data_IF_113463787884
#
_entry.id   IF_113463787884
#
_cell.length_a   1.000
_cell.length_b   1.000
_cell.length_c   1.000
_cell.angle_alpha   90.00
_cell.angle_beta   90.00
_cell.angle_gamma   90.00
#
_symmetry.space_group_name_H-M   'P 1'
#
loop_
_entity.id
_entity.type
_entity.pdbx_description
1 polymer ?
#
# COMPACT_ATOMS: atom_id res chain seq x y z
N UNK A 1 -0.48 28.60 0.05
CA UNK A 1 -0.35 27.57 0.77
C UNK A 1 0.38 27.55 2.35
N UNK A 2 -0.09 26.64 2.89
CA UNK A 2 0.46 26.41 4.15
C UNK A 2 1.35 25.80 3.61
N UNK A 3 2.61 27.22 4.13
CA UNK A 3 3.80 26.91 4.25
C UNK A 3 4.69 26.70 5.47
N UNK A 4 4.15 26.28 6.21
CA UNK A 4 4.57 25.73 7.64
C UNK A 4 5.00 24.38 7.96
N UNK A 5 6.44 24.21 7.89
CA UNK A 5 6.51 22.41 8.14
C UNK A 5 6.91 22.20 9.78
N UNK A 6 6.49 21.40 10.43
CA UNK A 6 6.99 21.33 11.44
C UNK A 6 7.57 20.22 11.91
N UNK A 7 8.68 19.88 12.45
CA UNK A 7 9.91 19.00 12.21
C UNK A 7 10.31 18.83 13.82
N UNK A 8 10.54 17.73 14.24
CA UNK A 8 11.18 16.86 15.09
C UNK A 8 12.79 17.36 15.20
N UNK A 9 13.29 17.34 16.57
CA UNK A 9 14.67 17.46 16.39
C UNK A 9 15.43 15.91 16.10
N UNK A 10 16.25 16.20 14.90
CA UNK A 10 16.54 15.29 14.30
C UNK A 10 17.86 15.61 12.96
N UNK A 11 18.15 14.63 12.46
CA UNK A 11 18.74 15.09 11.36
C UNK A 11 17.74 14.84 9.83
N UNK A 12 18.03 15.92 8.59
CA UNK A 12 17.06 15.63 7.99
C UNK A 12 18.47 15.67 6.61
N UNK A 13 17.29 15.22 5.73
CA UNK A 13 18.26 15.76 4.10
C UNK A 13 17.26 16.51 2.76
N UNK A 14 17.27 17.61 2.73
CA UNK A 14 16.82 18.26 1.95
C UNK A 14 17.66 17.33 0.17
N UNK A 15 16.56 18.03 -0.63
CA UNK A 15 17.46 16.97 -1.99
C UNK A 15 16.06 18.12 -3.21
N UNK A 16 17.29 18.05 -4.39
CA UNK A 16 16.94 18.24 -5.63
C UNK A 16 16.80 17.54 -6.78
N UNK A 17 15.78 17.25 -7.50
CA UNK A 17 16.58 16.16 -8.85
C UNK A 17 15.84 17.33 -9.98
N UNK A 18 16.67 17.07 -11.21
CA UNK A 18 16.32 17.42 -12.50
C UNK A 18 16.77 19.49 -11.96
N UNK A 19 16.34 20.41 -13.01
CA UNK A 19 16.67 21.43 -14.02
C UNK A 19 16.36 22.60 -12.37
N UNK A 20 17.15 23.42 -11.71
CA UNK A 20 17.03 24.64 -11.07
C UNK A 20 18.18 25.68 -11.11
N UNK A 21 18.17 26.31 -12.11
CA UNK A 21 19.39 26.93 -12.82
C UNK A 21 19.05 28.73 -12.49
N UNK A 22 19.51 29.04 -11.76
CA UNK A 22 19.35 30.65 -11.31
C UNK A 22 18.48 30.86 -10.25
N UNK A 23 18.06 29.51 -9.38
CA UNK A 23 17.34 29.79 -8.40
C UNK A 23 17.90 29.11 -6.95
N UNK A 24 18.28 29.35 -5.87
CA UNK A 24 18.83 28.71 -4.46
C UNK A 24 17.97 28.32 -4.15
N UNK A 25 17.89 26.99 -3.61
CA UNK A 25 17.00 26.42 -2.83
C UNK A 25 17.15 26.70 -1.45
N UNK A 26 16.54 26.71 -0.09
CA UNK A 26 16.90 26.42 1.00
C UNK A 26 15.79 26.35 2.08
N UNK A 27 16.22 25.14 2.96
CA UNK A 27 15.72 25.45 4.26
C UNK A 27 15.33 26.47 5.17
N UNK A 28 14.40 27.07 5.93
CA UNK A 28 14.61 28.13 7.10
C UNK A 28 13.89 27.78 7.88
N UNK A 29 14.23 27.78 9.17
CA UNK A 29 13.86 27.57 10.77
C UNK A 29 13.71 29.02 10.86
N UNK A 30 12.53 29.47 11.48
CA UNK A 30 11.75 30.67 11.92
C UNK A 30 11.73 31.07 13.01
N UNK A 31 11.96 29.35 14.10
CA UNK A 31 11.66 29.15 15.34
C UNK A 31 12.96 29.57 15.83
N UNK A 32 14.00 30.31 15.46
CA UNK A 32 15.29 30.80 15.90
C UNK A 32 15.70 32.16 15.37
N UNK A 33 16.71 32.86 16.38
CA UNK A 33 16.73 34.18 15.73
C UNK A 33 18.55 34.66 16.00
N UNK A 34 18.91 34.86 15.08
CA UNK A 34 18.87 34.52 13.37
C UNK A 34 18.15 33.32 12.85
N UNK A 35 17.06 33.72 11.60
CA UNK A 35 16.76 32.46 11.31
C UNK A 35 18.05 31.99 10.86
N UNK A 36 17.71 30.36 11.03
CA UNK A 36 19.10 29.36 10.39
C UNK A 36 18.64 28.84 9.00
N UNK A 37 19.82 28.62 8.21
CA UNK A 37 19.40 28.60 6.44
C UNK A 37 20.34 27.15 6.02
N UNK A 38 19.38 26.25 5.29
CA UNK A 38 20.13 24.90 4.75
C UNK A 38 20.03 25.50 3.69
N UNK A 39 21.14 25.69 2.65
CA UNK A 39 20.82 25.98 1.24
C UNK A 39 21.53 24.73 0.15
N UNK A 40 20.78 24.65 -1.25
CA UNK A 40 21.19 23.89 -2.37
C UNK A 40 21.33 25.13 -3.61
N UNK A 41 22.30 24.85 -4.01
CA UNK A 41 22.94 25.87 -5.10
C UNK A 41 22.08 26.14 -6.71
N UNK A 42 21.97 26.44 -7.13
CA UNK A 42 21.77 26.40 -8.82
C UNK A 42 22.54 25.73 -9.44
N UNK A 43 22.03 24.59 -10.17
CA UNK A 43 22.60 23.43 -10.97
C UNK A 43 21.34 22.96 -11.74
N UNK A 44 21.94 22.21 -13.03
CA UNK A 44 21.50 21.33 -14.18
C UNK A 44 21.43 19.99 -13.57
N UNK A 45 21.73 19.73 -12.36
CA UNK A 45 22.20 18.33 -11.88
C UNK A 45 21.67 17.95 -10.41
N UNK A 46 20.96 16.33 -9.87
CA UNK A 46 20.80 16.73 -8.59
C UNK A 46 21.70 16.99 -7.89
N UNK A 47 21.06 17.53 -6.39
CA UNK A 47 21.55 17.82 -5.74
C UNK A 47 21.16 18.18 -4.27
N UNK A 48 22.21 18.34 -2.89
CA UNK A 48 21.17 18.19 -1.50
C UNK A 48 22.05 18.14 -0.40
N UNK A 49 20.93 18.66 0.53
CA UNK A 49 22.22 19.06 1.69
C UNK A 49 21.32 18.38 2.93
N UNK A 50 21.97 18.37 4.04
CA UNK A 50 22.09 17.22 5.27
C UNK A 50 22.07 18.38 6.26
N UNK A 51 21.22 18.66 7.08
CA UNK A 51 21.23 19.54 8.26
C UNK A 51 20.66 18.72 9.79
N UNK A 52 21.26 19.15 11.08
CA UNK A 52 20.55 18.36 11.91
C UNK A 52 20.05 20.15 12.58
N UNK A 53 18.48 19.43 13.39
CA UNK A 53 17.71 20.33 14.00
C UNK A 53 17.88 20.06 15.27
N UNK A 54 18.45 20.37 16.20
CA UNK A 54 18.67 20.32 17.98
C UNK A 54 17.72 20.17 18.83
N UNK A 55 16.59 20.53 18.12
CA UNK A 55 14.97 20.86 19.04
C UNK A 55 13.97 21.04 17.57
N UNK A 56 12.84 20.64 18.22
CA UNK A 56 11.75 21.02 17.24
C UNK A 56 11.26 21.75 17.31
N UNK A 57 10.83 22.10 15.77
CA UNK A 57 10.87 23.21 14.78
C UNK A 57 9.15 23.22 14.24
N UNK A 58 8.51 23.87 14.93
CA UNK A 58 7.18 24.56 14.64
C UNK A 58 6.65 25.58 13.60
N UNK A 59 7.71 26.33 13.22
CA UNK A 59 7.60 27.42 12.05
C UNK A 59 8.82 26.88 11.49
N UNK A 60 8.84 26.66 10.30
CA UNK A 60 9.59 26.15 9.36
C UNK A 60 8.92 26.26 7.50
N UNK A 61 10.03 26.77 6.55
CA UNK A 61 9.39 27.02 5.21
C UNK A 61 10.77 26.14 4.43
N UNK A 62 10.19 25.90 3.18
CA UNK A 62 11.37 25.73 1.97
C UNK A 62 10.89 26.92 0.88
N UNK A 63 12.32 27.38 0.74
CA UNK A 63 11.84 28.56 -0.16
C UNK A 63 12.80 28.24 -1.29
N UNK A 64 12.47 28.61 -3.00
CA UNK A 64 13.24 28.88 -3.48
C UNK A 64 13.18 30.36 -4.16
N UNK A 65 14.47 30.68 -4.35
CA UNK A 65 14.58 32.09 -4.38
C UNK A 65 15.43 32.54 -5.48
N UNK A 66 15.25 33.28 -6.38
CA UNK A 66 15.74 33.54 -7.77
C UNK A 66 17.13 34.28 -6.70
N UNK A 67 18.19 33.86 -6.97
CA UNK A 67 19.62 34.43 -6.58
C UNK A 67 20.05 36.15 -7.37
N UNK A 68 19.14 36.15 -8.26
CA UNK A 68 19.27 37.77 -8.79
C UNK A 68 18.21 38.34 -9.67
N UNK A 69 17.75 39.71 -9.45
CA UNK A 69 16.40 40.01 -9.93
C UNK A 69 16.67 39.84 -11.88
N UNK A 70 17.80 39.64 -12.28
CA UNK A 70 17.88 39.57 -14.20
C UNK A 70 18.41 38.07 -14.07
N UNK A 71 18.30 37.64 -13.70
CA UNK A 71 18.47 35.73 -14.06
C UNK A 71 16.78 35.55 -14.12
N UNK A 72 17.22 34.60 -15.71
CA UNK A 72 16.15 33.79 -16.67
C UNK A 72 15.88 31.98 -15.19
N UNK A 73 15.04 32.36 -14.19
CA UNK A 73 15.00 31.29 -13.73
C UNK A 73 14.41 30.23 -14.43
N UNK A 74 14.87 28.99 -14.10
CA UNK A 74 14.43 27.78 -15.20
C UNK A 74 13.91 26.69 -14.16
N UNK A 75 13.16 26.53 -13.60
CA UNK A 75 12.87 25.04 -12.64
C UNK A 75 12.13 24.00 -12.99
N UNK A 76 12.80 23.08 -13.44
CA UNK A 76 12.01 21.33 -13.84
C UNK A 76 12.62 20.46 -13.33
N UNK A 77 12.37 20.71 -11.81
CA UNK A 77 12.77 19.97 -10.43
C UNK A 77 11.75 19.14 -9.83
N UNK A 78 12.22 18.30 -9.03
CA UNK A 78 11.23 17.81 -8.12
C UNK A 78 11.99 18.10 -6.47
N UNK A 79 11.55 18.30 -5.42
CA UNK A 79 11.78 18.90 -3.99
C UNK A 79 11.70 17.66 -3.21
N UNK A 80 13.11 16.71 -2.21
CA UNK A 80 11.67 16.27 -0.82
C UNK A 80 13.25 16.12 0.11
N UNK A 81 12.42 16.86 1.25
CA UNK A 81 12.87 16.48 3.06
C UNK A 81 12.53 15.34 2.81
N UNK A 82 13.49 14.48 3.76
CA UNK A 82 13.46 13.39 4.29
C UNK A 82 14.44 13.66 5.62
N UNK A 83 13.93 12.42 6.61
CA UNK A 83 14.70 12.30 7.86
C UNK A 83 15.39 11.09 7.64
N UNK A 84 16.91 11.55 8.18
CA UNK A 84 18.16 10.72 7.90
C UNK A 84 19.04 11.77 7.30
N UNK A 85 20.34 11.17 6.73
CA UNK A 85 21.55 11.91 5.84
C UNK A 85 21.95 11.24 4.48
N UNK A 86 20.70 11.10 3.97
CA UNK A 86 20.75 10.23 2.65
C UNK A 86 19.26 10.25 1.80
N UNK A 87 19.67 11.43 0.66
CA UNK A 87 19.05 11.75 -0.40
C UNK A 87 18.12 10.55 -1.24
N UNK A 88 17.25 9.93 -1.08
CA UNK A 88 16.33 8.56 -1.46
C UNK A 88 15.82 9.19 -2.94
N UNK A 89 15.54 8.22 -3.73
CA UNK A 89 14.19 8.54 -4.62
C UNK A 89 13.46 9.25 -4.36
N UNK A 90 12.67 10.63 -5.62
CA UNK A 90 11.70 11.03 -5.48
C UNK A 90 10.45 10.26 -4.56
N UNK A 91 9.70 10.60 -4.03
CA UNK A 91 8.59 10.06 -3.95
C UNK A 91 7.57 11.40 -3.23
N UNK A 92 6.38 11.20 -4.15
CA UNK A 92 5.51 12.47 -4.39
C UNK A 92 4.44 12.53 -2.86
N UNK A 93 4.56 13.74 -1.91
CA UNK A 93 3.50 14.25 -1.02
C UNK A 93 3.12 14.17 -1.15
N UNK A 94 2.03 13.24 0.09
CA UNK A 94 0.47 13.27 0.79
C UNK A 94 -0.46 11.82 -0.46
N UNK A 95 0.07 11.33 -1.66
CA UNK A 95 -0.13 9.98 -2.36
C UNK A 95 0.10 9.18 -1.47
N UNK A 96 -1.11 8.07 -2.22
CA UNK A 96 -0.98 6.85 -1.29
C UNK A 96 -0.10 5.94 -2.57
N UNK A 97 0.96 5.02 -1.64
CA UNK A 97 1.84 4.17 -2.45
C UNK A 97 1.48 2.58 -2.67
N UNK A 98 1.74 2.14 -3.73
CA UNK A 98 1.59 0.96 -3.97
C UNK A 98 2.67 0.57 -4.55
N UNK A 99 3.75 -0.41 -3.52
CA UNK A 99 4.89 -0.83 -4.01
C UNK A 99 4.23 -2.32 -5.04
N UNK A 100 5.30 -2.14 -6.06
CA UNK A 100 5.09 -3.32 -7.08
C UNK A 100 6.45 -3.66 -7.05
N UNK A 101 6.67 -5.38 -6.75
CA UNK A 101 7.96 -5.76 -6.74
C UNK A 101 7.76 -6.93 -7.84
N UNK A 102 8.69 -6.79 -8.86
CA UNK A 102 8.57 -7.91 -9.66
C UNK A 102 10.59 -8.64 -9.35
N UNK A 103 10.28 -9.94 -9.34
CA UNK A 103 11.41 -11.13 -9.20
C UNK A 103 11.23 -11.92 -10.39
N UNK A 104 12.46 -12.01 -10.30
CA UNK A 104 13.24 -13.77 -11.26
C UNK A 104 12.56 -14.89 -10.70
N UNK A 105 12.60 -15.73 -11.50
CA UNK A 105 11.61 -17.27 -10.97
C UNK A 105 12.28 -17.72 -9.85
N UNK A 106 14.04 -17.44 -9.95
CA UNK A 106 14.17 -18.11 -8.44
C UNK A 106 14.64 -16.81 -7.71
N UNK A 107 14.01 -17.47 -6.41
CA UNK A 107 13.72 -16.31 -5.15
C UNK A 107 14.89 -16.11 -3.86
N UNK A 108 16.06 -17.16 -4.26
CA UNK A 108 17.16 -16.90 -3.38
C UNK A 108 18.62 -16.49 -3.90
N UNK A 109 19.19 -15.09 -3.71
CA UNK A 109 19.88 -14.23 -3.94
C UNK A 109 21.62 -14.88 -4.31
N UNK A 110 21.67 -16.08 -3.90
CA UNK A 110 22.60 -17.33 -3.73
C UNK A 110 24.19 -16.84 -3.24
N UNK A 111 23.84 -16.25 -1.85
CA UNK A 111 24.47 -15.59 -0.84
C UNK A 111 24.01 -16.36 0.28
N UNK A 112 25.76 -16.97 0.34
CA UNK A 112 25.92 -17.98 2.00
C UNK A 112 26.89 -17.20 2.75
N UNK A 113 26.77 -17.94 3.67
CA UNK A 113 27.71 -17.78 4.79
C UNK A 113 27.80 -18.65 5.71
N UNK A 114 28.83 -18.98 6.32
CA UNK A 114 29.39 -19.96 7.53
C UNK A 114 28.46 -20.17 8.24
N UNK A 115 27.87 -21.42 9.09
CA UNK A 115 27.23 -21.96 9.85
C UNK A 115 25.70 -22.26 9.54
N UNK A 116 24.93 -22.14 10.73
CA UNK A 116 23.61 -23.03 10.44
C UNK A 116 22.42 -22.41 10.57
N UNK A 117 21.39 -22.64 10.57
CA UNK A 117 20.14 -22.16 11.29
C UNK A 117 19.84 -22.94 12.79
N UNK A 118 19.50 -22.54 13.51
CA UNK A 118 19.56 -23.32 14.70
C UNK A 118 17.52 -24.13 14.90
N UNK A 119 17.61 -24.70 15.70
CA UNK A 119 16.04 -25.07 16.01
C UNK A 119 15.03 -24.01 16.02
N UNK A 120 15.51 -22.75 16.49
CA UNK A 120 14.60 -21.60 16.92
C UNK A 120 14.63 -20.84 15.39
N UNK A 121 15.03 -21.17 15.19
CA UNK A 121 15.07 -20.08 13.51
C UNK A 121 16.07 -19.18 13.41
N UNK A 122 17.55 -19.15 14.17
CA UNK A 122 18.32 -18.05 14.72
C UNK A 122 19.45 -18.73 14.21
N UNK A 123 21.00 -17.84 13.57
CA UNK A 123 22.01 -18.10 13.25
C UNK A 123 23.04 -18.66 14.04
N UNK A 124 23.39 -19.55 13.85
CA UNK A 124 24.48 -20.51 14.54
C UNK A 124 25.90 -20.40 13.83
N UNK A 125 27.07 -20.31 14.44
CA UNK A 125 28.40 -20.50 14.03
C UNK A 125 28.57 -22.17 13.52
N UNK A 126 29.01 -22.62 12.59
CA UNK A 126 29.92 -23.80 12.47
C UNK A 126 30.81 -23.59 11.35
N UNK A 127 31.69 -24.46 11.19
CA UNK A 127 32.55 -24.45 10.59
C UNK A 127 32.72 -25.63 9.03
N UNK A 128 31.55 -26.27 9.81
CA UNK A 128 30.97 -27.66 8.68
C UNK A 128 29.81 -27.51 7.63
N UNK A 129 29.32 -26.42 7.94
CA UNK A 129 27.66 -25.79 7.88
C UNK A 129 27.84 -24.47 6.98
N UNK A 130 26.95 -24.60 6.03
CA UNK A 130 26.74 -23.16 5.07
C UNK A 130 25.08 -23.10 4.83
N UNK A 131 24.96 -21.32 5.10
CA UNK A 131 23.42 -21.30 5.44
C UNK A 131 23.57 -20.26 4.33
N UNK A 132 21.67 -20.05 4.21
CA UNK A 132 21.47 -18.66 3.04
C UNK A 132 21.97 -17.64 3.96
N UNK A 133 22.51 -16.59 3.42
CA UNK A 133 22.82 -15.16 4.49
C UNK A 133 21.43 -14.47 4.68
N UNK A 134 21.02 -14.38 4.27
CA UNK A 134 19.27 -13.86 4.33
C UNK A 134 18.69 -14.41 4.26
N UNK A 135 17.37 -14.05 5.37
CA UNK A 135 16.30 -14.85 5.04
C UNK A 135 15.18 -14.33 3.94
N UNK A 136 14.30 -15.11 3.04
CA UNK A 136 13.76 -15.12 1.95
C UNK A 136 12.61 -14.72 2.43
N UNK A 137 11.99 -13.68 1.83
CA UNK A 137 10.34 -13.57 1.96
C UNK A 137 10.05 -13.83 1.21
N UNK A 138 8.90 -14.66 1.49
CA UNK A 138 7.50 -15.64 1.19
C UNK A 138 6.23 -15.15 1.28
N UNK A 139 5.13 -16.15 0.77
CA UNK A 139 4.06 -15.63 0.39
C UNK A 139 3.57 -17.13 1.55
N UNK A 140 2.69 -16.73 2.98
CA UNK A 140 2.55 -17.73 3.40
C UNK A 140 1.11 -18.93 2.47
N UNK A 141 0.84 -20.09 3.15
CA UNK A 141 0.41 -21.06 2.37
C UNK A 141 0.56 -21.32 0.82
N UNK A 142 1.49 -20.73 0.49
CA UNK A 142 2.05 -20.56 -0.81
C UNK A 142 3.08 -22.74 -0.97
N UNK A 143 2.92 -22.74 -2.32
CA UNK A 143 3.26 -24.08 -2.32
C UNK A 143 4.30 -23.66 -3.38
N UNK A 144 6.03 -24.23 -3.03
CA UNK A 144 7.31 -23.82 -3.58
C UNK A 144 7.72 -25.09 -3.94
N UNK A 145 8.79 -24.86 -5.16
CA UNK A 145 9.32 -25.87 -5.60
C UNK A 145 10.82 -25.74 -5.62
N UNK A 146 11.61 -26.37 -4.54
CA UNK A 146 13.24 -26.29 -4.55
C UNK A 146 13.94 -27.19 -5.02
N UNK A 147 14.45 -27.28 -5.80
CA UNK A 147 15.78 -28.24 -6.28
C UNK A 147 17.32 -27.54 -5.75
N UNK A 148 17.88 -28.58 -5.71
CA UNK A 148 19.04 -28.33 -5.11
C UNK A 148 20.02 -29.70 -5.59
N UNK A 149 20.94 -29.07 -6.14
CA UNK A 149 21.98 -30.19 -7.16
C UNK A 149 22.54 -30.96 -5.67
N UNK A 150 22.76 -30.87 -3.95
CA UNK A 150 23.38 -31.73 -3.60
C UNK A 150 23.00 -32.62 -3.24
N UNK A 151 23.25 -34.22 -3.22
CA UNK A 151 22.94 -35.07 -2.70
C UNK A 151 22.78 -34.76 -1.21
N UNK A 152 23.03 -34.46 -0.44
CA UNK A 152 23.06 -34.46 0.87
C UNK A 152 21.36 -33.47 2.06
N UNK A 153 21.18 -33.10 0.52
CA UNK A 153 19.73 -32.30 0.51
C UNK A 153 19.86 -30.85 1.81
N UNK A 154 18.69 -29.91 1.51
CA UNK A 154 19.15 -28.82 2.15
C UNK A 154 18.15 -28.96 3.26
N UNK A 155 18.10 -28.27 4.42
CA UNK A 155 17.35 -28.17 5.73
C UNK A 155 16.77 -27.31 5.50
N UNK A 156 15.38 -27.33 4.83
CA UNK A 156 14.61 -25.94 4.87
C UNK A 156 13.44 -25.82 6.00
N UNK A 157 13.40 -24.28 6.41
CA UNK A 157 12.49 -23.98 7.56
C UNK A 157 12.05 -22.42 7.36
N UNK A 158 10.75 -22.63 7.43
CA UNK A 158 9.28 -21.76 7.32
C UNK A 158 9.31 -21.25 8.83
N UNK A 159 9.94 -19.45 8.65
CA UNK A 159 9.60 -18.98 9.93
C UNK A 159 8.39 -18.18 10.01
N UNK A 160 7.69 -17.78 11.31
CA UNK A 160 6.61 -16.92 11.19
C UNK A 160 7.16 -15.47 11.37
N UNK A 161 6.03 -14.27 11.84
CA UNK A 161 7.03 -12.77 12.11
C UNK A 161 7.73 -12.96 13.30
N UNK A 162 7.82 -13.70 14.44
CA UNK A 162 8.46 -13.58 14.96
C UNK A 162 10.11 -14.19 14.95
N UNK A 163 10.46 -15.07 13.52
CA UNK A 163 11.25 -16.24 13.35
C UNK A 163 11.10 -17.17 13.92
N UNK A 164 10.08 -17.48 14.72
CA UNK A 164 9.86 -18.82 15.13
C UNK A 164 9.39 -19.68 13.82
N UNK A 165 10.28 -21.33 13.59
CA UNK A 165 10.06 -22.26 13.09
C UNK A 165 8.83 -22.78 12.99
N UNK A 166 8.03 -22.58 11.77
CA UNK A 166 6.93 -23.24 11.63
C UNK A 166 6.83 -24.55 10.91
N UNK A 167 7.77 -24.43 10.19
CA UNK A 167 8.04 -26.18 9.80
C UNK A 167 9.83 -26.42 9.09
N UNK A 168 10.61 -27.48 9.29
CA UNK A 168 11.73 -27.73 9.27
C UNK A 168 11.58 -28.94 8.30
N UNK A 169 12.32 -28.52 6.98
CA UNK A 169 12.48 -29.90 6.90
C UNK A 169 13.34 -30.83 5.73
N UNK A 170 14.13 -31.61 5.67
CA UNK A 170 14.93 -31.98 4.58
C UNK A 170 14.70 -31.83 3.51
N UNK A 171 15.49 -31.44 2.38
CA UNK A 171 14.82 -31.74 0.51
C UNK A 171 16.00 -31.49 -0.14
N UNK A 172 15.61 -31.96 -1.46
CA UNK A 172 16.46 -31.89 -2.41
C UNK A 172 15.43 -31.38 -3.99
N UNK A 173 14.90 -32.18 -4.23
CA UNK A 173 13.87 -32.02 -5.20
C UNK A 173 12.46 -32.15 -4.82
N UNK A 174 11.89 -31.45 -4.30
CA UNK A 174 10.53 -31.45 -3.40
C UNK A 174 9.66 -30.34 -3.92
N UNK A 175 8.30 -30.77 -3.88
CA UNK A 175 7.55 -29.37 -3.75
C UNK A 175 7.38 -29.51 -1.88
N UNK A 176 7.00 -28.05 -1.36
CA UNK A 176 6.26 -27.97 -0.09
C UNK A 176 5.72 -27.62 0.13
N UNK A 177 4.64 -26.97 0.73
CA UNK A 177 3.53 -26.05 0.99
C UNK A 177 4.03 -25.50 1.99
N UNK A 178 4.16 -23.81 1.84
CA UNK A 178 4.66 -23.25 3.07
C UNK A 178 3.34 -23.06 4.13
N UNK A 179 3.30 -23.14 5.79
CA UNK A 179 2.57 -22.70 6.45
C UNK A 179 1.90 -22.05 6.58
N UNK A 180 0.37 -21.51 7.13
CA UNK A 180 0.45 -20.58 7.17
C UNK A 180 1.00 -19.95 8.70
N UNK A 181 0.17 -18.57 8.61
CA UNK A 181 1.36 -17.66 9.46
C UNK A 181 2.95 -17.57 8.87
N UNK A 182 3.48 -18.23 7.94
CA UNK A 182 5.17 -18.05 7.78
C UNK A 182 5.24 -16.83 6.65
N UNK A 183 5.95 -15.98 7.10
CA UNK A 183 6.30 -14.96 6.24
C UNK A 183 7.85 -14.51 5.43
N UNK A 184 8.60 -15.89 6.40
CA UNK A 184 9.83 -16.19 5.63
C UNK A 184 10.45 -17.62 5.28
N UNK A 185 11.58 -18.15 5.02
CA UNK A 185 11.71 -19.27 4.79
C UNK A 185 13.65 -18.94 4.35
N UNK A 186 14.37 -20.03 5.24
CA UNK A 186 15.52 -19.89 5.36
C UNK A 186 15.94 -21.47 5.37
N UNK A 187 17.26 -21.65 4.87
CA UNK A 187 18.03 -23.01 4.68
C UNK A 187 19.36 -23.20 4.66
N UNK A 188 20.00 -24.02 5.01
CA UNK A 188 21.19 -24.49 5.55
C UNK A 188 21.46 -25.95 4.82
N UNK A 189 23.04 -26.40 4.50
CA UNK A 189 23.24 -27.69 4.23
C UNK A 189 23.99 -27.94 5.35
N UNK A 190 24.77 -28.96 5.90
CA UNK A 190 25.90 -29.73 6.43
C UNK A 190 27.08 -30.17 6.01
N UNK A 191 27.39 -29.53 4.88
CA UNK A 191 28.89 -29.73 3.72
C UNK A 191 29.11 -28.12 3.94
N UNK A 192 30.13 -27.69 4.67
CA UNK A 192 31.33 -26.34 4.15
C UNK A 192 32.08 -26.63 2.86
N UNK A 193 32.72 -27.68 2.56
CA UNK A 193 33.18 -27.87 1.63
C UNK A 193 33.16 -27.19 0.11
N UNK A 194 31.92 -26.37 0.20
CA UNK A 194 31.14 -26.69 -1.14
C UNK A 194 30.98 -25.46 -1.46
N UNK A 195 30.90 -24.05 -0.85
CA UNK A 195 30.41 -22.80 -0.68
C UNK A 195 30.55 -22.31 -2.14
N UNK A 196 31.85 -22.62 -3.18
CA UNK A 196 31.37 -22.31 -4.55
C UNK A 196 30.88 -23.00 -5.57
N UNK A 197 30.53 -24.88 -5.02
CA UNK A 197 30.08 -25.53 -5.76
C UNK A 197 28.33 -25.20 -5.39
N UNK A 198 28.05 -24.60 -4.77
CA UNK A 198 26.28 -24.57 -4.87
C UNK A 198 25.74 -23.51 -5.09
N UNK A 199 26.60 -22.43 -6.00
CA UNK A 199 26.22 -21.51 -6.82
C UNK A 199 25.34 -21.51 -8.02
N UNK A 200 24.43 -21.84 -8.42
CA UNK A 200 23.65 -22.19 -9.26
C UNK A 200 22.87 -23.81 -9.30
N UNK A 201 23.34 -23.82 -7.99
CA UNK A 201 22.65 -25.16 -7.86
C UNK A 201 21.06 -25.62 -6.92
N UNK A 202 20.94 -24.27 -6.74
CA UNK A 202 19.92 -23.81 -5.88
C UNK A 202 18.71 -23.69 -6.16
N UNK A 203 17.55 -23.69 -7.16
CA UNK A 203 16.39 -22.86 -7.34
C UNK A 203 14.98 -22.80 -6.34
N UNK A 204 14.67 -21.85 -5.74
CA UNK A 204 14.03 -21.60 -5.11
C UNK A 204 12.31 -21.02 -5.50
N UNK A 205 11.20 -21.41 -6.29
CA UNK A 205 10.45 -20.70 -6.46
C UNK A 205 8.89 -20.95 -6.32
N UNK A 206 8.31 -20.25 -6.68
CA UNK A 206 6.46 -21.02 -6.66
C UNK A 206 6.44 -22.11 -7.18
N UNK A 207 6.07 -23.23 -6.74
CA UNK A 207 5.66 -24.16 -7.93
C UNK A 207 4.87 -23.92 -9.62
N UNK A 208 5.70 -24.31 -10.20
CA UNK A 208 5.19 -24.48 -11.75
C UNK A 208 5.43 -25.91 -12.34
N UNK A 209 4.74 -26.63 -12.26
CA UNK A 209 4.86 -28.55 -13.16
C UNK A 209 5.76 -27.79 -14.49
N UNK A 210 5.58 -27.10 -15.24
CA UNK A 210 6.56 -26.30 -16.49
C UNK A 210 8.14 -26.43 -16.30
N UNK A 211 8.09 -25.52 -14.99
CA UNK A 211 9.84 -25.35 -14.76
C UNK A 211 10.46 -26.00 -13.77
N UNK A 212 9.76 -26.77 -12.84
CA UNK A 212 10.06 -27.27 -12.04
C UNK A 212 11.25 -28.92 -12.09
N UNK A 213 12.65 -28.44 -11.87
CA UNK A 213 13.47 -29.03 -11.79
C UNK A 213 14.38 -27.95 -13.02
N UNK A 214 14.35 -27.20 -13.45
CA UNK A 214 15.33 -26.19 -14.33
C UNK A 214 15.87 -25.42 -13.20
N UNK A 215 16.81 -25.16 -13.24
CA UNK A 215 17.42 -23.89 -12.77
C UNK A 215 17.44 -22.94 -13.82
N UNK A 216 16.93 -21.79 -12.85
CA UNK A 216 17.07 -20.15 -13.31
C UNK A 216 17.95 -19.54 -12.52
N UNK A 217 18.99 -18.57 -13.14
CA UNK A 217 19.92 -17.52 -12.22
C UNK A 217 18.63 -16.65 -11.62
N UNK A 218 19.05 -16.62 -10.36
CA UNK A 218 18.63 -15.12 -9.47
C UNK A 218 18.77 -13.85 -10.19
N UNK A 219 17.52 -13.28 -10.20
CA UNK A 219 17.42 -11.76 -10.33
C UNK A 219 17.24 -10.70 -9.04
N UNK A 220 17.53 -9.88 -8.84
CA UNK A 220 17.45 -9.21 -8.22
C UNK A 220 16.32 -8.44 -7.88
N UNK A 221 15.10 -8.43 -7.57
CA UNK A 221 13.50 -8.29 -7.34
C UNK A 221 13.98 -6.61 -7.68
N UNK A 222 13.44 -6.39 -8.52
CA UNK A 222 12.93 -4.42 -9.12
C UNK A 222 11.45 -3.77 -8.35
N UNK A 223 11.45 -3.15 -7.21
CA UNK A 223 10.17 -2.26 -6.81
C UNK A 223 10.20 -1.02 -7.41
N UNK A 224 8.93 -1.07 -7.59
CA UNK A 224 8.18 0.73 -8.54
C UNK A 224 7.05 0.76 -8.13
N UNK A 225 6.99 1.76 -7.76
CA UNK A 225 5.78 2.57 -6.98
C UNK A 225 4.80 3.23 -7.87
N UNK A 226 3.50 2.75 -8.20
CA UNK A 226 2.54 3.64 -8.40
C UNK A 226 2.10 4.28 -7.33
N UNK A 227 1.57 5.72 -7.49
CA UNK A 227 0.81 7.13 -6.78
C UNK A 227 -0.15 7.55 -7.30
N UNK A 228 -0.92 6.93 -5.96
CA UNK A 228 -2.44 7.52 -6.24
C UNK A 228 -2.78 8.67 -5.41
N UNK A 229 -4.32 9.52 -5.84
CA UNK A 229 -4.15 10.74 -4.62
C UNK A 229 -5.03 10.04 -3.50
N UNK A 230 -5.33 8.61 -3.46
CA UNK A 230 -6.04 8.07 -2.50
C UNK A 230 -6.25 6.46 -2.45
N UNK A 231 -6.17 5.96 -1.62
CA UNK A 231 -6.29 4.29 -1.93
C UNK A 231 -7.34 3.94 -2.61
N UNK A 232 -6.85 2.23 -2.71
CA UNK A 232 -8.24 1.90 -3.93
C UNK A 232 -9.43 1.64 -3.19
N UNK A 233 -10.62 1.52 -3.29
CA UNK A 233 -11.75 1.60 -2.59
C UNK A 233 -12.70 0.19 -2.79
N UNK A 234 -13.16 -0.58 -1.91
CA UNK A 234 -14.15 -1.99 -2.25
C UNK A 234 -14.96 -1.65 -1.47
N UNK A 235 -16.51 -1.80 -1.48
CA UNK A 235 -17.66 -2.14 -1.17
C UNK A 235 -18.25 -2.97 -1.56
N UNK A 236 -18.92 -3.99 -1.21
CA UNK A 236 -19.49 -5.53 -1.42
C UNK A 236 -18.58 -6.38 -2.84
N UNK A 237 -19.10 -6.23 -3.95
CA UNK A 237 -18.84 -6.82 -4.95
C UNK A 237 -18.28 -5.85 -5.76
N UNK A 238 -17.94 -4.44 -5.56
CA UNK A 238 -17.71 -3.33 -6.05
C UNK A 238 -16.16 -3.23 -5.67
N UNK A 239 -14.87 -2.91 -6.49
CA UNK A 239 -13.85 -2.29 -6.54
C UNK A 239 -13.30 -1.39 -7.27
N UNK A 240 -12.98 0.05 -6.92
CA UNK A 240 -11.92 0.86 -7.44
C UNK A 240 -10.62 -0.08 -8.36
N UNK A 241 -10.06 0.63 -9.39
CA UNK A 241 -9.04 -0.62 -10.08
C UNK A 241 -8.01 0.33 -10.97
N UNK A 242 -6.80 0.16 -11.26
CA UNK A 242 -5.94 0.50 -12.34
C UNK A 242 -6.14 -0.25 -13.36
N UNK A 243 -6.39 0.51 -14.57
CA UNK A 243 -5.97 -0.08 -15.58
C UNK A 243 -5.07 0.10 -16.36
N UNK A 244 -3.87 -0.70 -16.10
CA UNK A 244 -2.83 -0.81 -17.09
C UNK A 244 -2.48 -0.43 -18.61
N UNK A 245 -3.79 -1.09 -19.25
CA UNK A 245 -3.34 -0.62 -20.74
C UNK A 245 -4.01 0.72 -20.94
N UNK A 246 -4.92 1.69 -20.56
CA UNK A 246 -4.96 2.75 -20.99
C UNK A 246 -4.33 3.78 -19.50
N UNK A 247 -3.06 3.25 -18.97
CA UNK A 247 -2.57 4.47 -17.78
C UNK A 247 -3.71 5.34 -16.96
N UNK A 248 -4.67 4.73 -16.21
CA UNK A 248 -5.91 5.15 -15.78
C UNK A 248 -6.21 4.55 -14.60
N UNK A 249 -6.80 5.59 -13.23
CA UNK A 249 -7.22 5.01 -12.18
C UNK A 249 -8.50 4.98 -12.38
N UNK A 250 -9.34 4.20 -12.37
CA UNK A 250 -11.11 3.97 -12.44
C UNK A 250 -11.52 4.17 -11.19
N UNK A 251 -12.19 4.94 -10.86
CA UNK A 251 -13.00 4.98 -9.55
C UNK A 251 -14.25 4.65 -9.67
N UNK A 252 -14.93 3.62 -9.10
CA UNK A 252 -16.15 3.29 -9.03
C UNK A 252 -17.19 3.56 -7.55
N UNK A 253 -16.18 3.20 -6.51
CA UNK A 253 -16.62 3.87 -4.97
C UNK A 253 -16.53 4.98 -4.83
N UNK A 254 -17.11 6.01 -4.82
CA UNK A 254 -17.01 6.71 -4.54
C UNK A 254 -16.99 7.20 -2.41
N UNK A 255 -16.79 8.25 -1.69
CA UNK A 255 -16.66 8.37 -0.43
C UNK A 255 -17.53 10.06 -0.56
N UNK A 256 -18.83 9.16 0.18
CA UNK A 256 -19.39 10.90 0.81
C UNK A 256 -19.12 11.28 2.32
N UNK A 257 -19.92 12.47 2.74
CA UNK A 257 -19.59 12.53 4.03
C UNK A 257 -21.32 13.36 4.14
N UNK A 258 -21.80 12.60 5.48
CA UNK A 258 -22.82 13.61 6.37
C UNK A 258 -22.60 14.25 7.48
N UNK A 259 -22.44 15.74 7.13
CA UNK A 259 -22.43 17.00 8.31
C UNK A 259 -23.12 17.54 8.51
N UNK A 260 -22.88 18.62 9.34
CA UNK A 260 -24.17 19.48 9.61
C UNK A 260 -24.41 20.83 8.75
N UNK A 261 -23.68 20.28 7.26
CA UNK A 261 -23.87 21.21 6.52
C UNK A 261 -24.77 20.27 4.88
N UNK A 262 -24.98 19.27 5.56
CA UNK A 262 -25.70 18.28 4.44
C UNK A 262 -26.63 18.28 4.59
N UNK A 263 -27.46 17.77 2.97
CA UNK A 263 -29.36 18.25 3.22
C UNK A 263 -29.99 16.92 3.39
N UNK A 264 -30.02 16.57 4.41
CA UNK A 264 -31.05 15.47 4.39
C UNK A 264 -32.59 15.22 5.10
N UNK A 265 -33.12 14.21 4.79
CA UNK A 265 -34.57 14.19 5.19
C UNK A 265 -34.58 13.09 6.87
N UNK A 266 -35.55 13.29 7.84
CA UNK A 266 -35.85 12.22 8.50
C UNK A 266 -37.00 11.41 7.69
N UNK A 267 -36.98 10.04 8.05
CA UNK A 267 -37.53 9.24 7.92
C UNK A 267 -38.54 8.57 8.42
N UNK A 268 -40.03 9.10 8.13
CA UNK A 268 -41.35 8.91 8.73
C UNK A 268 -41.93 7.51 9.17
N UNK A 269 -42.31 7.18 9.73
CA UNK A 269 -43.28 6.45 10.41
C UNK A 269 -42.41 5.30 11.22
N UNK A 270 -41.56 5.59 11.71
CA UNK A 270 -40.51 4.86 12.89
C UNK A 270 -40.98 5.51 14.39
N UNK A 271 -41.38 4.64 15.57
CA UNK A 271 -41.29 5.01 16.82
C UNK A 271 -40.06 4.76 17.31
N UNK A 272 -39.71 3.51 17.05
CA UNK A 272 -38.63 3.14 18.32
C UNK A 272 -37.15 3.51 18.18
N UNK A 273 -36.71 4.05 16.75
CA UNK A 273 -35.11 4.65 16.66
C UNK A 273 -35.58 6.18 15.86
N UNK A 274 -34.53 7.03 15.61
CA UNK A 274 -34.43 7.84 14.73
C UNK A 274 -33.17 7.83 13.31
N UNK A 275 -34.55 7.85 12.52
CA UNK A 275 -33.78 7.25 11.17
C UNK A 275 -33.88 8.16 9.88
N UNK A 276 -32.66 9.09 9.36
CA UNK A 276 -32.55 9.75 8.62
C UNK A 276 -32.05 9.46 7.07
N UNK A 277 -32.02 9.96 6.06
CA UNK A 277 -31.92 9.42 4.75
C UNK A 277 -31.31 10.82 4.07
N UNK A 278 -30.21 10.63 3.03
CA UNK A 278 -29.71 11.75 2.21
C UNK A 278 -30.06 11.10 0.85
N UNK A 279 -30.48 11.78 -0.25
CA UNK A 279 -30.46 11.46 -1.63
C UNK A 279 -29.43 11.45 -2.52
N UNK A 280 -29.11 9.92 -2.83
CA UNK A 280 -27.52 9.88 -3.61
C UNK A 280 -28.26 9.30 -5.21
N UNK A 281 -28.73 10.05 -5.96
CA UNK A 281 -28.98 9.67 -7.74
C UNK A 281 -27.91 9.19 -8.09
N UNK A 282 -26.40 9.22 -8.16
CA UNK A 282 -25.49 8.37 -8.50
C UNK A 282 -25.54 7.25 -8.08
N UNK A 283 -25.63 6.68 -7.27
CA UNK A 283 -25.69 4.91 -6.47
C UNK A 283 -25.81 4.48 -7.70
N UNK A 284 -25.35 3.24 -7.73
CA UNK A 284 -25.42 2.31 -8.91
C UNK A 284 -27.11 2.02 -8.38
N UNK A 285 -27.20 1.43 -10.07
CA UNK A 285 -28.64 1.26 -10.18
C UNK A 285 -28.21 -0.51 -9.75
N UNK A 286 -29.88 -1.22 -8.66
CA UNK A 286 -29.45 -2.82 -8.42
C UNK A 286 -31.25 -3.20 -9.58
N UNK A 287 -30.78 -4.71 -10.15
CA UNK A 287 -31.92 -4.81 -10.78
C UNK A 287 -33.06 -5.21 -9.59
N UNK A 288 -34.25 -5.03 -9.51
CA UNK A 288 -34.91 -5.34 -9.20
C UNK A 288 -34.91 -7.04 -8.65
N UNK A 289 -35.02 -7.04 -7.17
CA UNK A 289 -35.01 -8.69 -6.62
C UNK A 289 -33.70 -9.42 -6.18
N UNK A 290 -32.31 -8.67 -6.40
CA UNK A 290 -31.40 -8.93 -6.26
C UNK A 290 -30.90 -8.98 -4.11
N UNK A 291 -30.84 -9.93 -3.61
CA UNK A 291 -30.18 -9.38 -2.26
C UNK A 291 -29.24 -8.95 -2.18
N UNK A 292 -28.93 -7.44 -1.44
CA UNK A 292 -27.95 -6.86 -1.55
C UNK A 292 -26.93 -6.73 -0.28
N UNK A 293 -26.23 -7.56 -0.48
CA UNK A 293 -25.06 -7.54 0.52
C UNK A 293 -23.96 -5.91 0.43
N UNK A 294 -24.03 -5.42 0.56
CA UNK A 294 -23.06 -4.02 1.30
C UNK A 294 -23.12 -3.32 0.23
N UNK A 295 -24.12 -2.52 0.07
CA UNK A 295 -23.79 -1.31 -0.99
C UNK A 295 -23.19 0.20 -0.66
N UNK A 296 -22.76 0.37 1.02
CA UNK A 296 -22.58 1.07 1.34
C UNK A 296 -21.68 0.93 3.45
N UNK A 297 -20.49 1.51 2.88
CA UNK A 297 -20.00 1.12 4.18
C UNK A 297 -19.33 2.67 4.96
N UNK A 298 -19.61 2.60 6.65
CA UNK A 298 -18.52 3.48 6.98
C UNK A 298 -17.59 2.72 7.75
N UNK A 299 -16.51 3.51 8.47
CA UNK A 299 -15.51 3.26 9.34
C UNK A 299 -16.40 3.65 10.53
N UNK A 300 -17.36 4.38 10.89
CA UNK A 300 -17.77 4.39 11.97
C UNK A 300 -19.22 3.87 12.66
N UNK A 301 -19.90 3.50 11.73
CA UNK A 301 -21.34 2.85 11.41
C UNK A 301 -21.11 1.72 11.21
N UNK A 302 -22.03 0.68 11.76
CA UNK A 302 -21.98 -0.47 11.14
C UNK A 302 -23.24 -0.74 10.10
N UNK A 303 -22.68 -1.64 9.22
CA UNK A 303 -23.66 -1.67 7.73
C UNK A 303 -24.94 -2.71 8.47
N UNK A 304 -26.25 -2.09 7.86
CA UNK A 304 -27.12 -2.69 8.06
C UNK A 304 -27.75 -3.15 7.01
N UNK A 305 -28.13 -4.60 6.61
CA UNK A 305 -28.49 -4.51 4.95
C UNK A 305 -29.92 -4.50 5.09
N UNK A 306 -30.77 -3.25 4.28
CA UNK A 306 -32.12 -3.08 3.85
C UNK A 306 -32.29 -3.94 3.09
N UNK A 307 -33.28 -5.15 3.61
CA UNK A 307 -34.08 -6.29 2.69
C UNK A 307 -35.25 -5.91 1.96
N UNK A 308 -35.41 -5.52 1.03
CA UNK A 308 -36.89 -5.21 0.34
C UNK A 308 -37.77 -4.19 0.40
N UNK A 309 -37.09 -3.27 1.11
CA UNK A 309 -38.15 -1.81 1.07
C UNK A 309 -39.27 -2.15 2.58
N UNK A 310 -39.57 -2.97 3.01
CA UNK A 310 -39.60 -2.87 4.79
C UNK A 310 -38.91 -2.99 5.73
N UNK A 311 -38.51 -1.64 6.45
CA UNK A 311 -37.58 -1.34 7.18
C UNK A 311 -37.97 -2.01 8.32
N UNK A 312 -39.13 -2.73 8.55
CA UNK A 312 -39.60 -3.77 9.44
C UNK A 312 -38.67 -4.45 10.07
N UNK A 313 -37.55 -4.72 10.89
CA UNK A 313 -37.40 -5.21 12.33
C UNK A 313 -36.10 -5.07 12.20
N UNK A 314 -35.34 -4.74 13.31
CA UNK A 314 -34.20 -4.92 14.01
C UNK A 314 -32.87 -3.79 13.80
N UNK A 315 -33.37 -2.77 13.81
CA UNK A 315 -32.38 -1.38 13.86
C UNK A 315 -32.25 -1.38 15.63
N UNK A 316 -31.04 -1.14 15.38
CA UNK A 316 -30.97 -1.17 17.72
C UNK A 316 -30.35 0.45 18.05
N UNK A 317 -30.69 0.28 18.92
CA UNK A 317 -30.04 1.61 19.48
C UNK A 317 -28.79 2.04 18.76
N UNK A 318 -27.78 1.41 18.63
CA UNK A 318 -26.72 1.72 18.20
C UNK A 318 -26.35 2.51 16.85
N UNK A 319 -25.54 3.20 16.48
CA UNK A 319 -25.18 4.20 15.12
C UNK A 319 -24.87 3.34 13.75
N UNK A 320 -25.96 3.17 13.24
CA UNK A 320 -26.10 2.28 11.49
C UNK A 320 -25.45 2.91 10.58
N UNK A 321 -25.41 2.10 9.72
CA UNK A 321 -25.59 2.89 8.16
C UNK A 321 -26.06 2.30 7.24
N UNK A 322 -26.89 2.01 6.20
CA UNK A 322 -27.41 1.49 5.03
C UNK A 322 -27.78 2.06 3.88
N UNK A 323 -27.95 1.36 2.65
CA UNK A 323 -28.55 1.61 1.06
C UNK A 323 -30.10 1.26 1.49
N UNK A 324 -30.77 2.19 1.05
CA UNK A 324 -32.08 1.82 0.54
C UNK A 324 -32.38 2.02 -0.66
N UNK A 325 -32.18 1.35 -1.71
CA UNK A 325 -31.94 1.14 -2.67
C UNK A 325 -33.14 0.70 -3.52
N UNK A 326 -34.19 1.68 -3.96
CA UNK A 326 -35.38 0.75 -4.73
C UNK A 326 -35.45 1.57 -6.13
N UNK A 327 -36.33 0.67 -7.17
CA UNK A 327 -36.43 1.69 -8.39
C UNK A 327 -36.84 3.46 -8.84
N UNK A 328 -37.57 3.20 -7.32
CA UNK A 328 -38.04 4.56 -6.98
C UNK A 328 -37.12 5.72 -6.34
N UNK A 329 -36.11 5.22 -5.38
CA UNK A 329 -35.35 6.03 -4.40
C UNK A 329 -33.94 5.41 -4.37
N UNK A 330 -32.81 6.07 -4.71
CA UNK A 330 -31.52 6.37 -3.94
C UNK A 330 -31.10 7.08 -3.03
N UNK A 331 -30.91 6.50 -1.99
CA UNK A 331 -31.06 6.97 -0.47
C UNK A 331 -29.73 6.33 0.27
N UNK A 332 -29.10 6.78 0.90
CA UNK A 332 -28.12 6.60 2.11
C UNK A 332 -29.16 6.62 3.45
N UNK A 333 -29.09 5.25 3.90
CA UNK A 333 -29.99 5.37 5.13
C UNK A 333 -28.61 5.77 6.19
N UNK A 334 -29.22 6.53 7.41
CA UNK A 334 -28.79 6.09 8.80
C UNK A 334 -29.67 6.55 9.83
N UNK A 335 -28.67 5.67 11.13
CA UNK A 335 -29.65 5.82 12.55
C UNK A 335 -29.10 7.18 13.63
N UNK A 336 -29.63 7.41 14.07
CA UNK A 336 -28.58 8.36 15.21
C UNK A 336 -29.82 7.68 16.55
N UNK A 337 -29.04 8.05 17.77
CA UNK A 337 -29.34 7.54 19.18
C UNK A 337 -30.72 8.27 19.11
N UNK A 338 -32.08 7.45 19.78
CA UNK A 338 -33.37 7.89 19.77
C UNK A 338 -33.14 9.19 20.69
N UNK A 339 -33.20 9.68 21.41
CA UNK A 339 -32.18 10.85 21.85
C UNK A 339 -32.58 11.84 20.73
N UNK A 340 -31.87 11.90 19.50
CA UNK A 340 -32.06 12.74 18.58
C UNK A 340 -33.43 12.51 17.95
N UNK A 341 -34.51 13.45 17.63
CA UNK A 341 -35.56 13.39 17.60
C UNK A 341 -35.82 13.69 15.80
N UNK A 342 -35.31 14.65 15.67
CA UNK A 342 -35.59 15.59 14.60
C UNK A 342 -34.27 16.00 13.37
N UNK A 343 -33.87 16.42 12.32
CA UNK A 343 -33.28 17.04 11.59
C UNK A 343 -32.54 18.21 12.36
N UNK A 344 -32.59 19.18 12.91
CA UNK A 344 -32.29 20.16 13.68
C UNK A 344 -31.14 19.41 14.73
N UNK A 345 -32.17 18.89 15.33
CA UNK A 345 -30.84 17.85 16.44
C UNK A 345 -29.75 16.86 15.70
N UNK A 346 -30.31 16.15 14.81
CA UNK A 346 -29.39 15.49 13.77
C UNK A 346 -28.21 16.68 13.46
N UNK A 347 -28.22 17.86 12.61
CA UNK A 347 -27.71 18.83 12.45
C UNK A 347 -26.34 19.10 13.67
N UNK A 348 -27.19 19.04 15.02
CA UNK A 348 -26.22 19.78 15.85
C UNK A 348 -25.41 18.59 16.26
N UNK A 349 -25.83 17.44 16.40
CA UNK A 349 -24.73 16.31 16.54
C UNK A 349 -24.07 16.07 15.78
N UNK A 350 -24.23 16.32 14.68
CA UNK A 350 -22.91 16.07 12.95
C UNK A 350 -22.00 17.05 13.45
N UNK A 351 -21.95 18.32 13.92
CA UNK A 351 -21.13 19.12 14.05
C UNK A 351 -19.93 18.53 14.89
N UNK A 352 -20.25 17.90 15.72
CA UNK A 352 -18.60 16.97 16.40
C UNK A 352 -18.94 15.44 15.84
N UNK A 353 -19.62 15.10 15.17
CA UNK A 353 -19.57 13.69 15.12
C UNK A 353 -19.92 13.64 13.35
N UNK A 354 -19.31 13.87 12.12
CA UNK A 354 -19.81 14.16 11.09
C UNK A 354 -19.14 12.70 10.64
N UNK A 355 -20.25 12.06 9.28
CA UNK A 355 -20.08 10.78 9.50
C UNK A 355 -19.32 10.21 7.89
N UNK A 356 -18.23 9.69 7.35
CA UNK A 356 -17.91 9.34 6.30
C UNK A 356 -18.50 8.05 6.00
N UNK A 357 -18.56 8.08 4.47
CA UNK A 357 -19.27 6.92 3.79
C UNK A 357 -19.01 5.82 2.54
N UNK A 358 -18.59 4.78 2.11
CA UNK A 358 -18.52 4.71 0.61
C UNK A 358 -19.49 3.81 0.11
N UNK A 359 -19.60 4.65 -1.37
CA UNK A 359 -20.86 3.73 -2.15
C UNK A 359 -20.64 3.78 -3.59
N UNK A 360 -20.84 2.43 -3.69
CA UNK A 360 -20.36 2.09 -5.87
C UNK A 360 -21.63 3.28 -6.32
N UNK A 361 -21.10 4.08 -7.60
CA UNK A 361 -21.47 5.06 -8.30
C UNK A 361 -21.87 4.53 -9.60
N UNK A 362 -23.12 5.08 -10.25
CA UNK A 362 -22.95 4.77 -11.46
C UNK A 362 -22.15 5.30 -12.97
N UNK A 363 -21.67 6.73 -11.75
CA UNK A 363 -20.80 7.26 -12.96
C UNK A 363 -19.31 7.02 -12.35
N UNK A 364 -18.63 6.29 -12.87
CA UNK A 364 -17.46 5.82 -12.90
C UNK A 364 -16.46 7.29 -12.99
N UNK A 365 -15.54 7.90 -12.23
CA UNK A 365 -14.12 8.54 -12.82
C UNK A 365 -13.00 7.91 -13.05
N UNK A 366 -12.34 8.76 -13.87
CA UNK A 366 -11.31 7.89 -14.49
C UNK A 366 -10.33 9.52 -14.72
N UNK A 367 -9.15 9.05 -14.19
CA UNK A 367 -7.90 9.56 -13.85
C UNK A 367 -6.59 8.85 -14.56
N UNK A 368 -6.07 10.02 -15.40
CA UNK A 368 -4.97 9.65 -16.05
C UNK A 368 -3.65 9.15 -14.62
N UNK A 369 -2.40 8.08 -14.94
CA UNK A 369 -2.26 8.11 -13.65
C UNK A 369 -0.75 7.44 -14.68
N UNK A 370 0.58 7.98 -14.19
CA UNK A 370 1.34 7.14 -14.45
C UNK A 370 2.24 6.15 -13.93
N UNK A 371 2.24 4.81 -14.48
CA UNK A 371 2.09 3.65 -14.72
C UNK A 371 3.74 3.50 -15.15
N UNK A 372 4.44 2.70 -14.32
CA UNK A 372 5.76 2.23 -14.15
C UNK A 372 5.23 1.22 -15.76
N UNK A 373 6.44 1.47 -16.36
CA UNK A 373 6.78 0.18 -17.37
C UNK A 373 7.22 -1.41 -15.91
N UNK A 374 6.25 -2.38 -16.41
CA UNK A 374 6.27 -3.83 -15.61
C UNK A 374 7.19 -4.65 -16.26
N UNK A 375 8.52 -4.55 -15.93
CA UNK A 375 9.25 -5.73 -17.07
C UNK A 375 9.22 -6.87 -16.86
N UNK A 376 8.71 -7.13 -18.03
CA UNK A 376 8.91 -8.95 -18.47
C UNK A 376 9.66 -9.36 -18.04
N UNK A 377 9.91 -9.78 -17.19
CA UNK A 377 11.54 -11.29 -17.35
C UNK A 377 11.10 -12.29 -18.39
N UNK A 378 12.10 -12.36 -19.34
CA UNK A 378 11.83 -13.77 -20.24
C UNK A 378 11.51 -14.99 -19.13
N UNK A 379 10.76 -15.47 -19.05
CA UNK A 379 10.08 -16.83 -18.50
C UNK A 379 9.06 -16.24 -17.57
N UNK A 380 9.06 -16.54 -16.28
CA UNK A 380 7.97 -16.23 -15.26
C UNK A 380 8.52 -14.52 -14.62
N UNK A 381 7.71 -14.09 -14.63
CA UNK A 381 7.90 -12.89 -13.18
C UNK A 381 6.76 -13.13 -12.38
N UNK A 382 7.26 -12.80 -11.16
CA UNK A 382 6.22 -12.85 -9.35
C UNK A 382 6.06 -11.16 -9.70
N UNK A 383 4.79 -10.73 -9.07
CA UNK A 383 4.51 -9.54 -8.92
C UNK A 383 3.73 -9.66 -7.60
N UNK A 384 4.48 -9.12 -6.61
CA UNK A 384 4.01 -8.74 -5.57
C UNK A 384 3.28 -7.27 -5.00
N UNK A 385 2.11 -7.33 -5.42
CA UNK A 385 1.89 -5.86 -5.09
C UNK A 385 1.62 -5.57 -3.26
N UNK A 386 1.98 -4.43 -2.31
CA UNK A 386 2.09 -4.34 -1.51
C UNK A 386 0.50 -3.01 -1.16
N UNK A 387 -0.76 -3.93 -0.35
CA UNK A 387 -1.49 -2.53 -0.50
C UNK A 387 -1.86 -2.76 0.69
N UNK A 388 -2.85 -2.03 1.43
CA UNK A 388 -3.41 -2.10 2.96
C UNK A 388 -4.93 -2.89 3.19
N UNK A 389 -5.09 -2.56 1.63
CA UNK A 389 -6.28 -3.26 1.46
C UNK A 389 -6.16 -4.52 0.13
N UNK A 390 -6.60 -5.56 0.75
CA UNK A 390 -6.66 -7.28 0.39
C UNK A 390 -7.57 -6.47 -1.50
N UNK A 391 -6.79 -7.03 -2.38
CA UNK A 391 -7.38 -6.70 -3.67
C UNK A 391 -8.14 -8.19 -3.69
N UNK A 392 -9.45 -7.51 -4.54
CA UNK A 392 -10.22 -8.51 -5.33
C UNK A 392 -9.84 -9.45 -5.82
N UNK A 393 -9.60 -9.22 -7.13
CA UNK A 393 -8.46 -10.13 -7.81
C UNK A 393 -7.51 -8.89 -8.50
N UNK A 394 -6.76 -9.97 -9.25
CA UNK A 394 -5.40 -9.04 -10.43
C UNK A 394 -5.57 -9.80 -11.57
N UNK A 395 -5.81 -8.96 -12.53
CA UNK A 395 -5.33 -9.22 -14.08
C UNK A 395 -4.61 -8.85 -14.50
N UNK A 396 -3.71 -9.85 -15.21
CA UNK A 396 -2.15 -9.61 -16.00
C UNK A 396 -2.70 -9.75 -17.19
N UNK A 397 -2.68 -9.12 -18.29
CA UNK A 397 -2.86 -9.22 -19.85
C UNK A 397 -1.94 -8.56 -20.04
N UNK A 398 -0.69 -9.47 -20.99
CA UNK A 398 0.38 -9.12 -21.86
C UNK A 398 -0.47 -9.18 -23.10
N UNK A 399 -0.05 -7.77 -23.79
CA UNK A 399 0.03 -7.28 -25.37
C UNK A 399 1.45 -8.15 -25.66
N UNK A 400 1.72 -9.03 -26.49
CA UNK A 400 2.76 -8.91 -27.60
C UNK A 400 2.72 -7.84 -28.10
N UNK A 401 4.03 -6.87 -28.44
CA UNK A 401 4.18 -6.46 -29.90
C UNK A 401 4.99 -6.87 -30.68
N UNK A 402 4.16 -7.80 -31.79
CA UNK A 402 4.76 -8.63 -32.81
C UNK A 402 5.16 -7.42 -33.58
#
# INVERSE_FOLDING_TARGET
YKNNLTLKAGTYTLSVKGKHVGAILYFRNEDVSPAVYYFIGSSNDDDSVTFTLDNDVVNSRIYFNAGNADINVDIDCTIQLEEGTTATSYEPYGKYKIPITTSGFNIWDEQWELGYWNSSGQKANADSSIRCKNKIPILEYTTYYIKCGNPNGLMVRFLDSNDTPLLSQYTTNTVITAPRNSISMVFFTNSADNVTTYNNDICINISNTTLNGTYQAYTTPTTTNIYLDAPLRKVGTVSDYIDFENSKVVRIVKQGKIDNDSTFSQFGGVTDYSAFYLSQNDLVDYETGMSINQVVLSPTFKYYPCLGGNVNSYWTDDYEISSAITATYKRILFTLPNTITDTTQAKTWLQTNPIDFYYPTNSPTQTTVTLPSIPSIKGITVYIVGTDIQPSNMYIKYKGKN
#
